data_IF_009217184372
#
_entry.id   IF_009217184372
#
_cell.length_a   1.000
_cell.length_b   1.000
_cell.length_c   1.000
_cell.angle_alpha   90.00
_cell.angle_beta   90.00
_cell.angle_gamma   90.00
#
_symmetry.space_group_name_H-M   'P 1'
#
loop_
_entity.id
_entity.type
_entity.pdbx_description
1 polymer ?
#
# COMPACT_ATOMS: atom_id res chain seq x y z
N UNK A 1 11.25 -26.76 -6.79
CA UNK A 1 11.32 -25.89 -5.79
C UNK A 1 11.06 -24.44 -6.75
N UNK A 2 9.79 -23.65 -6.25
CA UNK A 2 9.76 -22.34 -7.09
C UNK A 2 10.70 -21.52 -6.63
N UNK A 3 11.31 -20.79 -6.99
CA UNK A 3 11.97 -20.09 -6.63
C UNK A 3 10.96 -18.55 -6.08
N UNK A 4 11.69 -17.95 -4.53
CA UNK A 4 10.49 -16.74 -4.37
C UNK A 4 10.85 -15.77 -5.25
N UNK A 5 11.53 -15.12 -6.48
CA UNK A 5 11.52 -14.79 -7.55
C UNK A 5 10.69 -14.67 -8.27
N UNK A 6 9.96 -15.64 -8.64
CA UNK A 6 8.59 -15.88 -9.34
C UNK A 6 6.84 -15.75 -8.44
N UNK A 7 7.32 -15.83 -7.27
CA UNK A 7 6.12 -15.39 -6.23
C UNK A 7 6.47 -13.95 -5.74
N UNK A 8 6.93 -13.60 -6.05
CA UNK A 8 7.13 -11.89 -5.58
C UNK A 8 7.44 -11.09 -6.24
N UNK A 9 5.99 -10.72 -6.80
CA UNK A 9 5.77 -9.69 -7.87
C UNK A 9 6.09 -8.20 -7.10
N UNK A 10 6.87 -7.78 -7.43
CA UNK A 10 7.36 -6.07 -6.65
C UNK A 10 7.15 -5.04 -7.88
N UNK A 11 7.06 -5.39 -9.06
CA UNK A 11 5.95 -4.48 -9.78
C UNK A 11 4.97 -3.87 -9.30
N UNK A 12 3.94 -4.88 -8.41
CA UNK A 12 2.83 -4.45 -8.21
C UNK A 12 3.20 -3.79 -6.46
N UNK A 13 4.23 -3.18 -6.26
CA UNK A 13 4.15 -2.94 -4.83
C UNK A 13 4.49 -1.51 -5.62
N UNK A 14 5.49 -1.32 -6.29
CA UNK A 14 5.86 -0.49 -6.84
C UNK A 14 5.03 1.07 -7.53
N UNK A 15 3.88 0.15 -8.55
CA UNK A 15 2.75 0.76 -8.78
C UNK A 15 1.94 1.29 -7.57
N UNK A 16 1.88 0.52 -6.41
CA UNK A 16 1.16 1.04 -5.53
C UNK A 16 1.38 2.34 -4.66
N UNK A 17 2.71 2.29 -4.50
CA UNK A 17 3.66 3.47 -4.25
C UNK A 17 3.30 4.57 -4.78
N UNK A 18 3.89 4.34 -6.23
CA UNK A 18 3.66 5.43 -7.32
C UNK A 18 2.03 6.15 -7.42
N UNK A 19 1.33 5.23 -7.40
CA UNK A 19 -0.04 5.81 -7.15
C UNK A 19 -0.26 6.62 -6.38
N UNK A 20 0.02 6.03 -4.64
CA UNK A 20 -0.06 6.94 -3.86
C UNK A 20 0.52 8.25 -3.99
N UNK A 21 1.93 8.57 -4.44
CA UNK A 21 2.85 9.62 -4.50
C UNK A 21 1.98 10.58 -5.75
N UNK A 22 1.03 10.15 -6.81
CA UNK A 22 0.60 10.28 -7.64
C UNK A 22 -0.31 11.75 -7.53
N UNK A 23 -0.18 12.93 -7.81
CA UNK A 23 -0.75 14.31 -7.85
C UNK A 23 -2.30 13.72 -7.87
N UNK A 24 -2.95 12.99 -8.67
CA UNK A 24 -4.42 13.02 -8.63
C UNK A 24 -4.73 12.29 -7.18
N UNK A 25 -4.27 11.14 -6.85
CA UNK A 25 -4.72 10.38 -5.71
C UNK A 25 -4.09 11.56 -4.26
N UNK A 26 -2.97 12.46 -4.43
CA UNK A 26 -2.94 13.30 -3.19
C UNK A 26 -3.15 13.91 -3.34
N UNK A 27 -3.93 14.83 -4.58
CA UNK A 27 -5.49 16.08 -4.67
C UNK A 27 -6.71 15.49 -4.05
N UNK A 28 -6.97 14.00 -4.14
CA UNK A 28 -8.42 13.44 -3.67
C UNK A 28 -8.16 13.49 -2.50
N UNK A 29 -7.13 12.95 -2.02
CA UNK A 29 -6.88 12.76 -0.48
C UNK A 29 -7.33 13.90 0.19
N UNK A 30 -6.40 14.86 0.24
CA UNK A 30 -6.38 16.40 0.72
C UNK A 30 -8.06 16.96 0.39
N UNK A 31 -8.94 16.57 -0.59
CA UNK A 31 -9.90 17.03 -1.07
C UNK A 31 -11.00 16.30 0.40
N UNK A 32 -10.91 15.00 0.45
CA UNK A 32 -11.91 13.79 1.58
C UNK A 32 -11.34 14.28 2.77
N UNK A 33 -9.79 14.36 2.99
CA UNK A 33 -9.09 13.99 4.64
C UNK A 33 -9.04 15.34 4.98
N UNK A 34 -8.81 16.47 4.10
CA UNK A 34 -8.01 17.53 4.45
C UNK A 34 -6.45 17.37 4.91
N UNK A 35 -5.75 16.31 4.49
CA UNK A 35 -4.30 15.76 4.23
C UNK A 35 -4.24 15.43 3.82
N UNK A 36 -2.68 15.12 3.43
CA UNK A 36 -1.92 14.55 2.11
C UNK A 36 -1.62 13.06 2.81
N UNK A 37 -1.45 12.59 1.85
CA UNK A 37 -0.74 10.90 2.48
C UNK A 37 0.56 10.44 2.51
N UNK A 38 1.33 10.66 3.49
CA UNK A 38 2.95 10.59 3.94
C UNK A 38 3.38 9.00 3.03
N UNK A 39 2.18 7.87 2.46
CA UNK A 39 2.68 7.10 1.87
C UNK A 39 4.39 6.27 2.36
N UNK A 40 4.17 6.27 3.70
CA UNK A 40 5.31 5.50 4.37
C UNK A 40 5.02 3.97 4.29
N UNK A 41 3.98 3.71 4.41
CA UNK A 41 3.32 2.79 4.76
C UNK A 41 3.42 2.18 3.07
N UNK A 42 3.37 2.33 1.99
CA UNK A 42 3.21 1.52 0.62
C UNK A 42 4.97 1.79 0.28
N UNK A 43 5.58 2.51 0.73
CA UNK A 43 7.29 2.69 0.55
C UNK A 43 8.18 1.60 1.39
N UNK A 44 6.93 1.28 2.32
CA UNK A 44 7.87 0.09 3.45
C UNK A 44 7.49 -1.39 2.90
N UNK A 45 6.08 -1.39 2.34
CA UNK A 45 6.06 -2.25 1.49
C UNK A 45 7.12 -2.71 0.03
N UNK A 46 7.02 -1.69 0.08
CA UNK A 46 8.02 -1.71 -1.33
C UNK A 46 9.14 -2.33 -0.70
N UNK A 47 9.58 -1.68 0.11
CA UNK A 47 10.89 -2.36 0.69
C UNK A 47 10.84 -3.41 0.74
N UNK A 48 9.98 -3.89 1.31
CA UNK A 48 9.57 -5.77 2.02
C UNK A 48 9.82 -6.27 0.58
N UNK A 49 9.06 -6.18 0.10
CA UNK A 49 9.12 -6.79 -1.47
C UNK A 49 10.57 -7.16 -1.92
N UNK A 50 10.81 -6.24 -2.06
CA UNK A 50 12.75 -5.69 -2.42
C UNK A 50 13.35 -7.47 -1.87
N UNK A 51 13.38 -7.30 -0.56
CA UNK A 51 13.52 -7.95 0.54
C UNK A 51 13.13 -9.45 0.37
N UNK A 52 11.75 -9.48 0.42
CA UNK A 52 11.02 -10.69 -0.07
C UNK A 52 11.74 -11.49 -1.14
N UNK A 53 11.98 -10.68 -2.47
CA UNK A 53 12.34 -11.19 -3.55
C UNK A 53 13.93 -11.89 -3.53
N UNK A 54 14.66 -11.49 -2.37
CA UNK A 54 16.27 -12.30 -2.53
C UNK A 54 16.11 -13.01 -1.13
N UNK A 55 14.60 -13.34 -0.50
CA UNK A 55 14.46 -14.26 0.61
C UNK A 55 15.14 -15.61 0.21
N UNK A 56 15.27 -16.43 1.07
CA UNK A 56 15.74 -17.85 0.58
C UNK A 56 14.58 -19.06 0.16
N UNK A 57 14.02 -18.70 1.20
CA UNK A 57 12.83 -19.74 1.41
C UNK A 57 11.01 -19.04 0.49
N UNK A 58 10.71 -19.69 0.17
CA UNK A 58 9.44 -19.29 -0.88
C UNK A 58 8.48 -19.11 0.45
N UNK A 59 8.29 -19.69 1.96
CA UNK A 59 7.50 -19.40 3.01
C UNK A 59 7.76 -18.37 3.70
N UNK A 60 9.39 -17.75 3.97
CA UNK A 60 9.66 -16.81 4.50
C UNK A 60 8.87 -15.49 3.56
N UNK A 61 8.80 -15.53 1.93
CA UNK A 61 8.85 -14.74 1.48
C UNK A 61 7.23 -13.77 1.26
N UNK A 62 6.82 -15.53 1.60
CA UNK A 62 4.75 -15.30 1.84
C UNK A 62 4.60 -14.62 3.10
N UNK A 63 5.38 -15.00 4.35
CA UNK A 63 5.30 -14.66 5.08
C UNK A 63 5.75 -12.93 5.79
N UNK A 64 6.32 -12.66 4.98
CA UNK A 64 7.22 -11.26 4.27
C UNK A 64 5.98 -10.44 3.72
N UNK A 65 5.55 -11.06 2.74
CA UNK A 65 4.42 -10.06 1.65
C UNK A 65 2.62 -10.30 2.79
N UNK A 66 2.20 -11.00 3.56
CA UNK A 66 1.20 -10.99 4.17
C UNK A 66 1.32 -10.02 5.39
N UNK A 67 2.47 -9.59 5.72
CA UNK A 67 2.34 -8.44 6.98
C UNK A 67 2.14 -6.95 6.41
N UNK A 68 2.65 -7.35 4.67
CA UNK A 68 2.48 -6.09 4.03
C UNK A 68 0.94 -5.46 4.15
N UNK A 69 0.98 -3.79 4.07
CA UNK A 69 -0.35 -3.14 3.96
C UNK A 69 -0.98 -3.56 2.89
N UNK A 70 -0.25 -3.26 1.56
CA UNK A 70 -1.43 -4.18 0.27
C UNK A 70 -2.44 -5.03 0.64
N UNK A 71 -1.47 -6.23 1.38
CA UNK A 71 -2.29 -7.59 1.92
C UNK A 71 -3.52 -7.68 2.87
N UNK A 72 -2.70 -6.81 3.77
CA UNK A 72 -4.26 -6.17 5.01
C UNK A 72 -5.24 -5.78 4.25
N UNK A 73 -5.18 -4.53 3.24
CA UNK A 73 -5.89 -3.81 2.76
C UNK A 73 -6.92 -4.49 1.91
N UNK A 74 -6.10 -5.71 0.87
CA UNK A 74 -7.50 -6.32 -0.05
C UNK A 74 -8.34 -6.85 0.97
N UNK A 75 -8.21 -7.34 2.21
CA UNK A 75 -9.02 -8.18 3.22
C UNK A 75 -10.21 -7.28 3.94
N UNK A 76 -10.15 -5.71 3.80
CA UNK A 76 -11.41 -4.60 3.84
C UNK A 76 -12.03 -4.29 2.89
N UNK A 77 -13.35 -4.91 3.22
CA UNK A 77 -14.22 -4.60 2.24
C UNK A 77 -14.14 -2.90 1.68
N UNK A 78 -13.82 -2.59 0.43
CA UNK A 78 -13.80 -1.29 -0.05
C UNK A 78 -15.27 0.20 0.45
N UNK A 79 -16.28 -0.55 0.76
CA UNK A 79 -17.38 -0.13 1.08
C UNK A 79 -17.82 -0.30 2.92
N UNK A 80 -16.74 -1.30 3.67
CA UNK A 80 -16.77 -0.50 5.06
C UNK A 80 -16.47 0.20 6.08
N UNK A 81 -16.15 1.00 5.58
CA UNK A 81 -15.17 2.11 6.04
C UNK A 81 -15.04 3.74 5.67
N UNK A 82 -15.45 4.19 4.59
CA UNK A 82 -15.09 4.70 3.97
C UNK A 82 -15.93 6.01 3.69
N UNK A 83 -17.56 5.31 3.86
CA UNK A 83 -18.50 6.52 3.63
C UNK A 83 -18.51 8.01 4.05
N UNK A 84 -17.64 8.06 5.93
CA UNK A 84 -17.93 8.89 6.76
C UNK A 84 -16.77 9.09 7.77
N UNK A 85 -15.67 9.66 7.54
CA UNK A 85 -14.72 10.11 8.03
C UNK A 85 -14.69 11.65 7.89
N UNK A 86 -15.41 12.25 8.62
CA UNK A 86 -15.92 13.50 8.41
C UNK A 86 -14.90 14.22 8.47
N UNK A 87 -14.06 15.37 7.64
CA UNK A 87 -12.97 16.33 7.55
C UNK A 87 -13.38 16.89 9.04
N UNK A 88 -11.88 16.69 9.22
CA UNK A 88 -11.82 17.50 10.82
C UNK A 88 -12.14 19.34 11.04
N UNK A 89 -12.01 19.54 9.51
CA UNK A 89 -12.21 21.02 9.10
C UNK A 89 -12.63 21.04 7.79
N UNK A 90 -14.24 21.51 7.86
CA UNK A 90 -14.76 22.04 6.68
C UNK A 90 -14.46 23.42 6.21
N UNK A 91 -13.91 22.96 5.09
CA UNK A 91 -12.99 24.42 4.10
C UNK A 91 -11.74 24.42 3.38
N UNK A 92 -11.65 25.28 2.11
CA UNK A 92 -10.80 25.14 1.08
C UNK A 92 -9.54 25.79 1.67
N UNK A 93 -10.06 26.39 3.17
CA UNK A 93 -8.48 27.29 3.97
C UNK A 93 -7.06 26.45 3.77
#
# INVERSE_FOLDING_TARGET
MVQPKEVVDVSMFWDEWSRCVSSGYQRDQYYRLGKFDNCAKQWNDFKTAGRAKVAKTEEEAKGMLAKTHLYQRKNVSPTAGVIWELKETPGWD
#
